data_IF_849423285648
#
_entry.id   IF_849423285648
#
_cell.length_a   1.000
_cell.length_b   1.000
_cell.length_c   1.000
_cell.angle_alpha   90.00
_cell.angle_beta   90.00
_cell.angle_gamma   90.00
#
_symmetry.space_group_name_H-M   'P 1'
#
loop_
_entity.id
_entity.type
_entity.pdbx_description
1 polymer ?
#
# COMPACT_ATOMS: atom_id res chain seq x y z
N UNK A 1 15.97 4.82 -34.25
CA UNK A 1 15.97 5.47 -32.79
C UNK A 1 14.74 4.89 -32.16
N UNK A 2 14.88 4.06 -30.36
CA UNK A 2 14.48 3.27 -30.56
C UNK A 2 12.97 3.93 -29.57
N UNK A 3 11.74 3.74 -29.11
CA UNK A 3 10.70 4.71 -28.91
C UNK A 3 10.14 4.08 -27.61
N UNK A 4 9.56 4.00 -26.70
CA UNK A 4 9.05 3.74 -25.47
C UNK A 4 8.00 4.50 -24.99
N UNK A 5 7.25 3.61 -24.70
CA UNK A 5 6.19 4.44 -23.09
C UNK A 5 6.46 3.97 -21.85
N UNK A 6 6.82 5.31 -21.04
CA UNK A 6 7.24 4.54 -19.21
C UNK A 6 5.90 5.27 -18.55
N UNK A 7 5.29 4.13 -18.32
CA UNK A 7 4.10 4.06 -17.20
C UNK A 7 4.23 3.97 -16.04
N UNK A 8 4.25 5.12 -15.07
CA UNK A 8 3.88 5.00 -14.04
C UNK A 8 2.99 4.44 -13.32
N UNK A 9 2.81 3.77 -12.23
CA UNK A 9 2.67 2.64 -11.58
C UNK A 9 2.14 3.17 -10.01
N UNK A 10 2.46 2.20 -9.02
CA UNK A 10 2.51 2.33 -7.66
C UNK A 10 4.46 2.44 -7.37
N UNK A 11 5.11 3.17 -8.06
CA UNK A 11 6.84 3.66 -8.00
C UNK A 11 6.62 5.00 -8.19
N UNK A 12 5.91 5.72 -7.40
CA UNK A 12 5.86 7.77 -7.61
C UNK A 12 7.09 8.28 -7.20
N UNK A 13 8.41 7.88 -7.97
CA UNK A 13 9.77 8.77 -7.17
C UNK A 13 10.68 8.39 -8.47
N UNK A 14 11.74 8.71 -8.03
CA UNK A 14 12.86 8.69 -8.88
C UNK A 14 13.89 8.15 -8.24
N UNK A 15 14.19 8.21 -7.53
CA UNK A 15 15.31 7.34 -6.39
C UNK A 15 14.37 5.95 -6.14
N UNK A 16 15.46 4.84 -6.73
CA UNK A 16 15.55 3.42 -6.33
C UNK A 16 14.39 3.24 -7.75
N UNK A 17 14.42 3.06 -8.51
CA UNK A 17 13.32 3.14 -9.73
C UNK A 17 13.72 2.29 -10.53
N UNK A 18 14.13 1.17 -10.41
CA UNK A 18 14.74 -0.08 -11.37
C UNK A 18 13.95 0.49 -13.22
N UNK A 19 12.99 -0.17 -13.14
CA UNK A 19 11.69 -0.07 -14.33
C UNK A 19 12.35 1.55 -14.96
N UNK A 20 12.43 2.73 -14.32
CA UNK A 20 12.53 4.36 -14.62
C UNK A 20 14.32 4.13 -15.64
N UNK A 21 15.28 3.44 -14.57
CA UNK A 21 16.24 3.26 -14.94
C UNK A 21 16.91 2.61 -16.15
N UNK A 22 16.12 1.54 -16.50
CA UNK A 22 15.86 0.68 -17.51
C UNK A 22 15.50 1.45 -19.19
N UNK A 23 14.39 2.23 -18.44
CA UNK A 23 13.82 2.89 -19.77
C UNK A 23 14.62 3.39 -20.73
N UNK A 24 15.54 4.64 -19.89
CA UNK A 24 15.73 5.84 -19.91
C UNK A 24 17.30 5.09 -20.30
N UNK A 25 17.64 4.13 -19.87
CA UNK A 25 19.08 3.84 -20.55
C UNK A 25 18.80 3.09 -21.93
N UNK A 26 17.78 2.54 -22.01
CA UNK A 26 17.71 1.18 -23.15
C UNK A 26 17.00 2.13 -24.49
N UNK A 27 16.08 3.15 -24.17
CA UNK A 27 15.73 4.26 -25.30
C UNK A 27 15.88 5.41 -25.34
N UNK A 28 15.53 6.26 -26.78
CA UNK A 28 15.86 7.30 -27.28
C UNK A 28 15.01 7.88 -26.76
N UNK A 29 13.63 7.97 -27.50
CA UNK A 29 12.59 8.64 -26.70
C UNK A 29 11.88 8.12 -26.08
N UNK A 30 10.96 8.59 -25.00
CA UNK A 30 10.25 8.28 -24.23
C UNK A 30 9.29 9.50 -23.72
N UNK A 31 7.73 8.45 -24.14
CA UNK A 31 6.93 9.32 -23.17
C UNK A 31 6.78 9.16 -22.18
N UNK A 32 6.59 9.95 -20.59
CA UNK A 32 6.45 9.65 -19.71
C UNK A 32 4.77 9.90 -19.04
N UNK A 33 4.12 8.69 -18.65
CA UNK A 33 3.18 8.71 -18.32
C UNK A 33 2.37 8.14 -17.30
N UNK A 34 0.97 9.17 -16.52
CA UNK A 34 0.72 7.83 -15.17
C UNK A 34 -1.08 8.05 -15.89
N UNK A 35 -1.60 6.85 -15.58
CA UNK A 35 -2.91 6.93 -15.58
C UNK A 35 -3.58 7.06 -14.40
N UNK A 36 -4.71 7.81 -13.88
CA UNK A 36 -5.56 7.13 -13.19
C UNK A 36 -6.05 6.23 -12.80
N UNK A 37 -5.80 5.66 -11.21
CA UNK A 37 -6.91 4.04 -11.24
C UNK A 37 -7.42 4.58 -9.78
N UNK A 38 -8.82 4.59 -10.15
CA UNK A 38 -9.47 5.19 -8.97
C UNK A 38 -10.64 3.48 -8.29
N UNK A 39 -10.61 2.49 -9.34
CA UNK A 39 -11.00 1.62 -9.22
C UNK A 39 -11.12 0.69 -7.88
N UNK A 40 -12.34 -0.19 -7.19
CA UNK A 40 -12.09 -0.32 -6.01
C UNK A 40 -12.73 -1.87 -6.49
N UNK A 41 -12.15 -3.07 -5.53
CA UNK A 41 -12.76 -3.80 -5.74
C UNK A 41 -13.49 -4.37 -4.69
N UNK A 42 -15.41 -4.86 -5.77
CA UNK A 42 -16.51 -4.83 -4.77
C UNK A 42 -17.27 -6.29 -4.55
N UNK A 43 -16.83 -6.79 -3.19
CA UNK A 43 -17.27 -8.10 -3.11
C UNK A 43 -18.34 -8.42 -3.27
N UNK A 44 -18.80 -9.31 -3.35
CA UNK A 44 -20.73 -9.85 -3.49
C UNK A 44 -21.37 -9.58 -2.26
N UNK A 45 -22.57 -8.64 -2.52
CA UNK A 45 -22.78 -8.20 -1.57
C UNK A 45 -23.13 -6.93 -1.31
N UNK A 46 -21.84 -6.41 -1.50
CA UNK A 46 -21.58 -5.23 -1.09
C UNK A 46 -21.14 -4.10 -2.31
N UNK A 47 -21.45 -3.06 -2.34
CA UNK A 47 -20.67 -1.85 -3.51
C UNK A 47 -20.12 -1.13 -2.71
N UNK A 48 -18.99 -0.80 -2.69
CA UNK A 48 -17.98 0.44 -2.22
C UNK A 48 -17.60 1.24 -2.95
N UNK A 49 -18.26 1.39 -4.34
CA UNK A 49 -17.57 2.36 -5.34
C UNK A 49 -16.26 2.61 -5.90
N UNK A 50 -15.88 3.82 -5.11
CA UNK A 50 -14.33 4.29 -5.06
C UNK A 50 -13.51 4.14 -4.24
N UNK A 51 -12.39 4.77 -3.99
CA UNK A 51 -11.41 4.76 -3.37
C UNK A 51 -11.95 6.37 -2.35
N UNK A 52 -11.43 6.42 -1.41
CA UNK A 52 -11.38 6.92 -0.23
C UNK A 52 -10.83 8.23 -0.79
N UNK A 53 -11.51 9.75 -0.13
CA UNK A 53 -11.14 10.71 -0.50
C UNK A 53 -9.73 11.15 0.65
N UNK A 54 -8.90 10.43 1.24
CA UNK A 54 -7.80 10.88 1.86
C UNK A 54 -6.40 10.00 0.92
N UNK A 55 -6.97 8.75 0.75
CA UNK A 55 -6.23 8.02 -0.51
C UNK A 55 -6.04 8.75 -1.81
N UNK A 56 -7.19 9.47 -2.36
CA UNK A 56 -7.03 10.72 -3.81
C UNK A 56 -6.08 11.54 -3.19
N UNK A 57 -6.26 11.89 -2.54
CA UNK A 57 -5.83 13.12 -2.14
C UNK A 57 -3.88 12.93 -2.07
N UNK A 58 -3.59 11.83 -1.43
CA UNK A 58 -2.40 11.59 -1.23
C UNK A 58 -1.53 10.95 -2.47
N UNK A 59 -2.55 10.10 -3.37
CA UNK A 59 -1.83 9.60 -4.59
C UNK A 59 -1.87 11.19 -5.73
N UNK A 60 -2.64 11.99 -5.46
CA UNK A 60 -2.74 13.05 -6.52
C UNK A 60 -1.66 14.23 -5.84
N UNK A 61 -1.09 14.08 -4.62
CA UNK A 61 0.06 14.64 -4.15
C UNK A 61 1.37 14.05 -4.16
N UNK A 62 1.48 12.88 -4.64
CA UNK A 62 2.36 11.89 -5.30
C UNK A 62 2.56 12.21 -6.04
N UNK A 63 1.71 12.27 -7.22
CA UNK A 63 1.75 12.43 -8.41
C UNK A 63 2.50 14.19 -9.07
N UNK A 64 1.80 15.16 -8.60
CA UNK A 64 2.05 16.57 -7.69
C UNK A 64 4.09 16.70 -7.53
N UNK A 65 4.26 16.00 -6.72
CA UNK A 65 5.67 15.82 -6.27
C UNK A 65 6.29 14.97 -7.56
N UNK A 66 6.23 13.98 -8.05
CA UNK A 66 6.96 13.23 -8.98
C UNK A 66 6.78 14.29 -10.36
N UNK A 67 5.41 15.20 -11.06
CA UNK A 67 5.79 15.65 -11.77
C UNK A 67 7.12 17.24 -11.58
N UNK A 68 7.39 17.56 -10.52
CA UNK A 68 7.89 18.37 -10.30
C UNK A 68 9.37 18.41 -10.06
N UNK A 69 9.49 16.89 -9.54
CA UNK A 69 11.02 15.98 -9.72
C UNK A 69 11.25 15.50 -10.86
N UNK A 70 10.18 15.12 -12.05
CA UNK A 70 10.57 14.80 -13.67
C UNK A 70 10.68 16.55 -14.21
N UNK A 71 10.12 17.47 -13.99
CA UNK A 71 10.37 19.03 -14.38
C UNK A 71 11.76 19.64 -14.64
N UNK A 72 12.49 18.85 -13.10
CA UNK A 72 13.96 19.18 -12.39
C UNK A 72 14.42 18.71 -13.57
N UNK A 73 14.42 17.65 -14.25
CA UNK A 73 15.08 17.04 -15.10
C UNK A 73 14.63 16.85 -16.57
N UNK A 74 14.01 18.22 -16.62
CA UNK A 74 13.51 18.20 -18.49
C UNK A 74 12.53 17.58 -18.72
N UNK A 75 11.97 16.35 -18.08
CA UNK A 75 11.13 15.42 -18.15
C UNK A 75 9.68 15.79 -18.01
N UNK A 76 8.51 15.73 -19.29
CA UNK A 76 7.18 16.15 -19.15
C UNK A 76 6.55 14.62 -18.53
N UNK A 77 5.81 14.89 -17.47
CA UNK A 77 5.07 13.23 -16.92
C UNK A 77 3.33 14.03 -17.90
N UNK A 78 2.93 13.04 -18.59
CA UNK A 78 1.73 13.01 -19.03
C UNK A 78 0.38 12.61 -18.28
N UNK A 79 -0.17 13.02 -17.31
CA UNK A 79 -1.36 12.34 -16.80
C UNK A 79 -2.58 12.16 -17.60
N UNK A 80 -3.30 10.79 -17.17
CA UNK A 80 -4.42 10.36 -18.63
C UNK A 80 -5.62 9.99 -17.27
N UNK A 81 -6.75 10.33 -17.60
CA UNK A 81 -8.23 10.09 -16.89
C UNK A 81 -8.80 9.05 -17.39
N UNK A 82 -9.56 7.59 -17.64
CA UNK A 82 -10.68 7.16 -18.01
C UNK A 82 -10.13 5.50 -18.31
N UNK A 83 -10.60 5.21 -19.04
CA UNK A 83 -10.04 3.68 -20.02
C UNK A 83 -8.51 3.48 -19.94
N UNK A 84 -7.21 2.85 -19.29
CA UNK A 84 -6.07 2.60 -19.70
C UNK A 84 -6.04 1.78 -21.11
N UNK A 85 -6.49 1.10 -21.55
CA UNK A 85 -6.89 0.81 -22.90
C UNK A 85 -6.87 1.16 -23.87
N UNK A 86 -7.88 2.00 -23.77
CA UNK A 86 -7.87 3.15 -24.81
C UNK A 86 -7.40 4.15 -24.55
N UNK A 87 -6.46 4.64 -23.76
CA UNK A 87 -5.33 5.70 -23.23
C UNK A 87 -4.45 5.46 -24.34
N UNK A 88 -3.83 3.85 -24.04
CA UNK A 88 -2.33 3.58 -24.40
C UNK A 88 -2.83 2.72 -25.76
N UNK A 89 -4.02 2.29 -26.41
CA UNK A 89 -4.45 2.69 -28.00
C UNK A 89 -4.26 3.71 -28.68
N UNK A 90 -4.58 5.09 -28.25
CA UNK A 90 -4.31 6.12 -28.31
C UNK A 90 -3.13 6.90 -28.77
N UNK A 91 -2.43 6.60 -27.99
CA UNK A 91 -0.73 6.79 -27.59
C UNK A 91 0.00 6.04 -28.93
N UNK A 92 -0.30 4.78 -28.61
CA UNK A 92 0.32 3.28 -29.62
C UNK A 92 -0.06 4.31 -31.31
N UNK A 93 -1.51 4.50 -31.60
CA UNK A 93 -1.83 5.08 -32.77
C UNK A 93 -1.20 6.32 -33.08
N UNK A 94 -0.89 7.31 -32.37
CA UNK A 94 -0.49 8.72 -32.17
C UNK A 94 1.39 8.62 -32.56
N UNK A 95 1.82 7.44 -32.20
CA UNK A 95 3.43 7.62 -32.04
C UNK A 95 3.94 6.36 -32.39
N UNK A 96 3.11 5.93 -32.59
CA UNK A 96 3.92 4.38 -33.38
C UNK A 96 4.17 3.54 -32.20
N UNK A 97 4.03 3.76 -30.83
CA UNK A 97 5.26 3.14 -30.10
C UNK A 97 4.03 2.15 -29.10
N UNK A 98 4.18 0.63 -29.18
CA UNK A 98 3.74 -0.45 -28.82
C UNK A 98 4.97 -1.07 -27.34
N UNK A 99 6.07 -0.36 -26.94
CA UNK A 99 7.01 -1.01 -26.22
C UNK A 99 6.34 -0.14 -24.19
N UNK A 100 6.00 -0.79 -23.61
CA UNK A 100 5.58 0.29 -22.25
C UNK A 100 6.64 -0.81 -21.69
N UNK A 101 7.41 -0.21 -20.65
CA UNK A 101 8.11 -0.04 -19.53
C UNK A 101 7.50 0.17 -18.43
N UNK A 102 7.15 -0.52 -17.31
CA UNK A 102 6.61 -0.07 -16.05
C UNK A 102 6.96 -1.01 -14.48
N UNK A 103 6.77 -0.73 -13.78
CA UNK A 103 7.01 -1.72 -12.56
C UNK A 103 5.68 -2.93 -12.78
N UNK A 104 6.14 -4.30 -12.31
CA UNK A 104 5.34 -5.46 -12.20
C UNK A 104 4.82 -5.48 -10.85
N UNK A 105 3.10 -5.80 -11.16
CA UNK A 105 2.25 -5.69 -9.56
C UNK A 105 2.00 -6.80 -9.29
N UNK A 106 1.67 -7.29 -8.42
CA UNK A 106 1.13 -8.44 -7.73
C UNK A 106 -0.27 -8.49 -7.54
N UNK A 107 -0.99 -8.04 -8.04
CA UNK A 107 -2.45 -7.67 -7.25
C UNK A 107 -2.96 -8.88 -8.79
N UNK A 108 -4.07 -9.51 -8.69
CA UNK A 108 -4.80 -10.17 -9.49
C UNK A 108 -5.51 -9.49 -10.90
N UNK A 109 -5.83 -8.20 -10.26
CA UNK A 109 -6.54 -7.66 -11.52
C UNK A 109 -5.57 -7.01 -12.17
N UNK A 110 -4.35 -6.65 -11.38
CA UNK A 110 -3.19 -5.77 -12.37
C UNK A 110 -2.53 -6.88 -13.27
N UNK A 111 -2.60 -7.76 -13.15
CA UNK A 111 -2.10 -8.96 -13.79
C UNK A 111 -2.98 -9.13 -14.92
N UNK A 112 -4.29 -9.09 -14.59
CA UNK A 112 -5.00 -9.51 -15.89
C UNK A 112 -4.58 -8.21 -16.82
N UNK A 113 -4.69 -7.02 -16.22
CA UNK A 113 -4.60 -5.71 -17.38
C UNK A 113 -3.46 -6.03 -18.24
N UNK A 114 -2.29 -6.53 -17.21
CA UNK A 114 -0.59 -6.75 -17.90
C UNK A 114 -1.37 -7.79 -19.32
N UNK A 115 -2.14 -9.19 -18.73
CA UNK A 115 -2.31 -9.96 -19.95
C UNK A 115 -2.79 -9.30 -21.29
N UNK A 116 -4.40 -8.12 -21.07
CA UNK A 116 -4.77 -7.71 -21.83
C UNK A 116 -4.10 -7.08 -22.85
N UNK A 117 -2.86 -6.24 -22.00
CA UNK A 117 -1.97 -5.42 -23.01
C UNK A 117 -1.00 -6.07 -23.94
N UNK A 118 -0.86 -7.48 -23.21
CA UNK A 118 -0.08 -8.02 -24.32
C UNK A 118 -1.00 -9.14 -25.40
N UNK A 119 -2.34 -8.89 -25.02
CA UNK A 119 -3.19 -9.92 -26.10
C UNK A 119 -3.17 -8.20 -27.68
N UNK A 120 -3.25 -7.20 -26.75
CA UNK A 120 -3.61 -6.09 -27.57
C UNK A 120 -2.34 -5.65 -28.54
N UNK A 121 -1.45 -6.68 -28.58
CA UNK A 121 0.30 -6.53 -29.24
C UNK A 121 0.79 -5.16 -28.37
N UNK A 122 1.25 -5.05 -26.94
CA UNK A 122 1.73 -4.29 -26.35
C UNK A 122 3.11 -5.55 -25.94
N UNK A 123 4.32 -4.47 -25.97
CA UNK A 123 5.07 -5.14 -25.73
C UNK A 123 5.53 -4.49 -24.39
N UNK A 124 5.37 -5.36 -23.04
CA UNK A 124 5.79 -4.84 -21.80
C UNK A 124 6.80 -5.56 -20.88
N UNK A 125 7.83 -4.45 -20.81
CA UNK A 125 9.09 -4.50 -19.90
C UNK A 125 9.18 -4.53 -18.33
N UNK A 126 9.03 -5.35 -17.78
CA UNK A 126 8.57 -4.84 -16.00
C UNK A 126 9.69 -5.21 -15.40
N UNK A 127 9.71 -3.85 -13.89
CA UNK A 127 10.66 -4.45 -13.52
C UNK A 127 9.93 -4.56 -11.61
N UNK A 128 10.60 -5.31 -10.95
CA UNK A 128 9.94 -5.67 -9.52
C UNK A 128 10.18 -4.59 -8.49
N UNK A 129 10.22 -3.36 -8.71
CA UNK A 129 10.00 -1.76 -8.38
C UNK A 129 9.62 -1.85 -7.02
N UNK A 130 8.55 -2.42 -6.82
CA UNK A 130 7.71 -2.41 -5.20
C UNK A 130 8.47 -3.56 -4.12
N UNK A 131 9.15 -4.38 -4.67
CA UNK A 131 10.13 -5.45 -3.97
C UNK A 131 11.03 -5.14 -3.20
N UNK A 132 11.11 -5.40 -1.91
CA UNK A 132 12.16 -5.68 -0.94
C UNK A 132 13.54 -6.22 -1.73
N UNK A 133 12.86 -8.02 -2.20
CA UNK A 133 14.01 -8.68 -2.43
C UNK A 133 13.03 -9.08 -3.86
N UNK A 134 14.01 -9.43 -5.09
CA UNK A 134 13.16 -9.59 -6.09
C UNK A 134 13.14 -11.07 -6.30
N UNK A 135 12.42 -11.70 -7.27
CA UNK A 135 12.00 -12.87 -7.60
C UNK A 135 13.06 -13.89 -7.33
N UNK A 136 14.44 -13.67 -8.40
CA UNK A 136 15.60 -14.12 -8.66
C UNK A 136 16.25 -14.70 -6.99
N UNK A 137 16.33 -13.47 -6.36
CA UNK A 137 16.95 -13.88 -4.74
C UNK A 137 16.22 -14.78 -3.91
N UNK A 138 14.33 -14.92 -4.33
CA UNK A 138 14.34 -15.94 -3.46
C UNK A 138 14.61 -17.14 -3.59
N UNK A 139 15.07 -17.99 -2.26
CA UNK A 139 15.79 -19.32 -2.81
C UNK A 139 15.06 -20.78 -2.69
N UNK A 140 13.47 -20.33 -3.87
CA UNK A 140 12.45 -21.21 -3.50
C UNK A 140 11.41 -20.38 -5.08
N UNK A 141 10.52 -21.42 -5.54
CA UNK A 141 9.86 -21.43 -6.86
C UNK A 141 8.69 -20.58 -5.66
N UNK A 142 7.59 -20.18 -6.08
CA UNK A 142 6.38 -19.65 -6.06
C UNK A 142 5.73 -21.67 -5.34
N UNK A 143 5.60 -22.29 -6.03
CA UNK A 143 4.80 -23.97 -5.73
C UNK A 143 5.40 -23.78 -4.65
N UNK A 144 6.82 -23.55 -3.98
CA UNK A 144 7.03 -24.57 -2.43
C UNK A 144 7.70 -22.74 -1.69
N UNK A 145 6.81 -21.64 -2.18
CA UNK A 145 6.70 -20.70 -0.93
C UNK A 145 6.27 -21.21 0.24
N UNK A 146 7.13 -21.06 1.26
CA UNK A 146 6.37 -21.57 2.67
C UNK A 146 5.41 -20.29 3.22
N UNK A 147 3.95 -21.24 3.06
CA UNK A 147 2.68 -20.49 3.93
C UNK A 147 2.79 -19.84 5.14
N UNK A 148 3.70 -19.83 5.95
CA UNK A 148 3.95 -19.28 7.34
C UNK A 148 5.07 -18.23 7.06
N UNK A 149 4.65 -17.30 7.65
CA UNK A 149 6.27 -15.91 7.84
C UNK A 149 7.36 -16.39 8.55
N UNK A 150 7.11 -16.97 9.31
CA UNK A 150 8.64 -17.65 10.06
C UNK A 150 9.49 -18.14 9.41
N UNK A 151 8.81 -19.43 8.49
CA UNK A 151 9.83 -20.14 7.87
C UNK A 151 10.34 -19.47 6.57
N UNK A 152 9.51 -18.83 6.11
CA UNK A 152 9.84 -17.39 4.84
C UNK A 152 10.49 -16.92 5.00
N UNK A 153 10.51 -15.60 6.60
CA UNK A 153 11.71 -15.11 6.74
C UNK A 153 13.35 -15.56 7.02
N UNK A 154 12.56 -16.54 7.77
CA UNK A 154 14.43 -17.95 8.02
C UNK A 154 14.80 -18.25 6.77
N UNK A 155 14.27 -18.39 5.63
CA UNK A 155 15.14 -19.01 4.92
C UNK A 155 15.37 -17.69 3.47
N UNK A 156 15.12 -16.79 4.14
CA UNK A 156 14.84 -15.29 2.35
C UNK A 156 16.37 -14.84 3.72
N UNK A 157 15.80 -14.44 4.59
CA UNK A 157 17.26 -13.83 5.56
C UNK A 157 18.50 -14.49 5.32
N UNK A 158 18.67 -16.24 5.34
CA UNK A 158 19.77 -16.81 5.48
C UNK A 158 20.42 -16.80 3.75
N UNK A 159 19.71 -17.08 2.73
CA UNK A 159 19.80 -17.39 1.27
C UNK A 159 19.80 -15.91 0.66
N UNK A 160 19.17 -15.16 0.51
CA UNK A 160 18.84 -13.98 -0.34
C UNK A 160 19.68 -12.56 -0.01
N UNK A 161 19.72 -11.93 -1.25
CA UNK A 161 20.55 -10.58 -1.56
C UNK A 161 19.48 -9.40 -1.29
N UNK A 162 19.70 -8.72 -0.56
CA UNK A 162 18.82 -7.27 -1.02
C UNK A 162 19.90 -6.69 -1.88
N UNK A 163 19.43 -6.12 -3.05
CA UNK A 163 20.34 -5.37 -4.05
C UNK A 163 20.77 -4.20 -3.48
N UNK A 164 21.71 -3.57 -4.51
CA UNK A 164 22.15 -2.11 -3.90
C UNK A 164 20.83 -1.03 -4.55
N UNK A 165 21.35 -0.34 -4.05
CA UNK A 165 20.13 1.07 -4.57
C UNK A 165 20.75 1.69 -5.41
N UNK A 166 19.34 2.31 -6.79
CA UNK A 166 19.94 2.73 -7.94
C UNK A 166 19.77 4.58 -7.41
N UNK A 167 20.85 5.53 -6.66
CA UNK A 167 20.29 6.45 -6.08
C UNK A 167 19.83 7.43 -7.15
N UNK A 168 20.22 7.56 -8.49
CA UNK A 168 20.12 8.56 -9.54
C UNK A 168 19.66 7.83 -11.12
N UNK A 169 18.88 8.26 -11.70
CA UNK A 169 18.17 8.49 -13.05
C UNK A 169 19.23 8.81 -14.30
N UNK A 170 20.15 8.22 -15.11
CA UNK A 170 20.63 8.66 -16.38
C UNK A 170 19.58 9.86 -16.79
N UNK A 171 20.64 10.64 -17.44
CA UNK A 171 20.15 11.65 -18.43
C UNK A 171 19.26 11.55 -20.01
N UNK A 172 18.12 11.97 -19.75
CA UNK A 172 16.76 11.19 -20.51
C UNK A 172 17.47 12.04 -21.94
N UNK A 173 17.75 11.12 -23.36
CA UNK A 173 17.85 11.72 -24.61
C UNK A 173 17.30 12.52 -25.39
N UNK A 174 15.74 12.13 -25.18
CA UNK A 174 14.53 12.98 -25.85
C UNK A 174 13.43 12.34 -24.44
N UNK A 175 12.88 13.60 -24.45
CA UNK A 175 11.13 13.38 -23.38
C UNK A 175 10.60 13.77 -24.76
N UNK A 176 9.30 12.60 -25.12
CA UNK A 176 8.38 13.10 -26.33
C UNK A 176 7.18 13.83 -25.16
N UNK A 177 6.56 14.92 -25.71
CA UNK A 177 5.92 15.80 -25.51
C UNK A 177 4.79 16.07 -26.12
N UNK A 178 3.45 15.44 -25.88
CA UNK A 178 2.22 15.67 -26.82
C UNK A 178 1.06 16.16 -25.97
N UNK A 179 0.84 17.75 -26.22
CA UNK A 179 -0.52 18.28 -25.87
C UNK A 179 -1.85 17.69 -26.47
N UNK A 180 -1.84 17.27 -27.95
CA UNK A 180 -3.07 16.77 -28.10
C UNK A 180 -3.87 15.03 -28.11
N UNK A 181 -3.79 14.89 -27.00
CA UNK A 181 -3.88 13.73 -26.34
C UNK A 181 -5.16 13.85 -25.81
N UNK A 182 -6.29 13.09 -26.67
CA UNK A 182 -7.94 13.22 -26.22
C UNK A 182 -7.98 12.78 -24.22
N UNK A 183 -7.55 12.08 -24.01
CA UNK A 183 -7.38 11.82 -22.16
C UNK A 183 -6.30 12.51 -21.25
N UNK A 184 -5.76 13.58 -21.63
CA UNK A 184 -4.95 14.20 -20.83
C UNK A 184 -5.60 14.85 -19.99
N UNK A 185 -5.56 14.29 -18.52
CA UNK A 185 -5.84 15.57 -17.64
C UNK A 185 -5.28 16.21 -16.80
N UNK A 186 -5.87 16.63 -15.50
CA UNK A 186 -4.99 18.03 -14.97
C UNK A 186 -4.54 16.96 -13.87
N UNK A 187 -3.74 17.43 -12.96
CA UNK A 187 -3.34 17.05 -11.13
C UNK A 187 -4.34 18.27 -10.51
N UNK A 188 -5.09 17.48 -10.22
CA UNK A 188 -6.14 17.98 -9.11
C UNK A 188 -6.10 17.62 -7.70
N UNK A 189 -5.87 18.49 -6.61
CA UNK A 189 -5.69 17.70 -5.39
C UNK A 189 -6.75 18.46 -4.65
N UNK A 190 -7.57 17.52 -3.93
CA UNK A 190 -8.88 17.71 -2.79
C UNK A 190 -8.19 18.50 -1.87
N UNK A 191 -8.93 19.35 -1.43
CA UNK A 191 -8.27 20.00 -0.24
C UNK A 191 -9.40 19.74 1.22
N UNK A 192 -8.69 19.03 1.29
CA UNK A 192 -8.99 18.12 2.57
C UNK A 192 -8.12 18.50 3.79
N UNK A 193 -8.75 18.94 5.34
CA UNK A 193 -8.18 19.29 6.19
C UNK A 193 -8.09 17.98 6.87
N UNK A 194 -6.63 18.04 7.33
CA UNK A 194 -6.32 16.78 8.19
C UNK A 194 -6.85 17.31 9.83
N UNK A 195 -7.65 16.01 10.21
CA UNK A 195 -8.32 16.41 11.44
C UNK A 195 -7.53 16.11 12.59
N UNK A 196 -7.33 16.90 13.52
CA UNK A 196 -6.45 17.76 14.37
C UNK A 196 -5.61 16.48 14.96
N UNK A 197 -6.43 15.78 15.54
CA UNK A 197 -6.39 14.11 16.28
C UNK A 197 -5.53 12.99 15.57
N UNK A 198 -5.21 13.16 14.00
CA UNK A 198 -4.30 12.12 13.27
C UNK A 198 -3.59 11.82 13.55
N UNK A 199 -3.12 10.63 13.44
CA UNK A 199 -1.78 10.14 13.80
C UNK A 199 -0.57 9.98 13.24
N UNK A 200 -1.21 11.08 12.02
CA UNK A 200 0.26 11.13 11.49
C UNK A 200 -0.70 12.16 9.95
N UNK A 201 -0.32 13.84 9.66
CA UNK A 201 -0.55 14.63 8.97
C UNK A 201 0.12 13.99 7.55
N UNK A 202 -0.63 13.29 6.58
CA UNK A 202 0.22 12.88 5.65
C UNK A 202 0.41 13.73 4.36
N UNK A 203 1.26 13.79 3.96
CA UNK A 203 1.41 14.50 2.55
C UNK A 203 2.42 13.81 1.73
N UNK A 204 1.82 13.46 0.30
CA UNK A 204 1.91 12.42 -0.78
C UNK A 204 3.28 12.83 -1.43
N UNK A 205 4.19 12.55 -1.97
CA UNK A 205 5.10 12.53 -2.78
C UNK A 205 6.52 11.57 -2.21
N UNK A 206 7.40 11.65 -2.95
CA UNK A 206 8.70 11.69 -2.75
C UNK A 206 9.70 12.14 -1.69
N UNK A 207 9.62 13.39 -1.94
CA UNK A 207 9.95 14.77 -0.82
C UNK A 207 9.63 14.60 0.33
N UNK A 208 8.21 14.16 0.43
CA UNK A 208 7.92 13.77 1.99
C UNK A 208 8.12 12.90 2.48
N UNK A 209 8.31 11.73 1.71
CA UNK A 209 8.51 10.20 1.51
C UNK A 209 10.24 10.16 2.28
N UNK A 210 10.84 10.59 2.33
CA UNK A 210 12.23 11.21 2.45
C UNK A 210 12.50 11.84 3.56
N UNK A 211 11.80 12.99 3.94
CA UNK A 211 11.53 14.04 5.20
C UNK A 211 11.07 13.36 6.53
N UNK A 212 9.87 12.18 5.86
CA UNK A 212 9.88 11.30 7.15
C UNK A 212 10.62 10.55 7.22
N UNK A 213 11.76 9.16 6.68
CA UNK A 213 12.45 8.68 6.97
C UNK A 213 13.45 9.32 7.68
N UNK A 214 14.16 10.38 7.25
CA UNK A 214 14.98 11.41 7.84
C UNK A 214 14.85 12.05 9.23
N UNK A 215 13.55 12.52 9.53
CA UNK A 215 13.23 12.48 10.56
C UNK A 215 13.22 11.15 12.12
N UNK A 216 12.49 10.02 11.14
CA UNK A 216 11.85 9.10 12.23
C UNK A 216 13.45 8.49 12.45
N UNK A 217 14.31 8.21 11.50
CA UNK A 217 15.85 7.83 11.71
C UNK A 217 16.40 8.68 12.34
N UNK A 218 16.85 9.40 11.87
CA UNK A 218 18.08 10.01 12.36
C UNK A 218 17.92 11.75 13.14
N UNK A 219 16.66 11.84 12.77
CA UNK A 219 16.74 13.53 13.70
C UNK A 219 15.97 13.27 15.02
N UNK A 220 15.37 12.25 14.73
CA UNK A 220 14.53 11.51 16.20
C UNK A 220 15.49 10.59 17.27
N UNK A 221 15.80 9.63 15.97
CA UNK A 221 16.28 8.66 16.47
C UNK A 221 14.95 7.06 17.04
N UNK A 222 13.86 7.28 16.79
CA UNK A 222 12.90 6.83 17.21
C UNK A 222 12.97 5.38 16.78
N UNK A 223 13.69 5.09 15.69
CA UNK A 223 13.94 3.62 15.24
C UNK A 223 14.69 2.91 16.34
N UNK A 224 15.09 3.05 17.01
CA UNK A 224 15.87 2.35 18.05
C UNK A 224 14.92 2.52 19.19
N UNK A 225 13.56 2.85 19.63
CA UNK A 225 12.63 2.31 20.47
C UNK A 225 11.30 1.94 19.46
N UNK A 226 11.82 1.31 18.14
CA UNK A 226 10.57 0.89 17.52
C UNK A 226 9.86 -0.26 18.13
N UNK A 227 10.61 -1.44 18.08
CA UNK A 227 9.78 -2.88 18.43
C UNK A 227 8.68 -2.65 20.16
N UNK A 228 9.65 -1.17 21.01
CA UNK A 228 8.71 -1.31 22.32
C UNK A 228 7.35 -0.54 21.78
N UNK A 229 7.83 0.74 20.91
CA UNK A 229 6.28 1.40 20.70
C UNK A 229 5.62 1.13 19.52
N UNK A 230 5.73 0.41 18.63
CA UNK A 230 5.14 0.03 17.52
C UNK A 230 3.70 -0.17 17.56
N UNK A 231 3.25 -0.82 18.97
CA UNK A 231 1.86 -1.21 19.56
C UNK A 231 1.19 0.21 20.33
N UNK A 232 1.40 1.27 19.87
CA UNK A 232 0.62 2.58 20.30
C UNK A 232 -0.27 2.92 19.42
N UNK A 233 -0.71 4.06 19.67
CA UNK A 233 -2.41 4.40 19.21
C UNK A 233 -2.65 5.87 19.04
N UNK A 234 -1.64 6.44 19.96
CA UNK A 234 -1.41 7.96 19.88
C UNK A 234 -0.18 9.10 19.45
N UNK A 235 -0.16 9.56 18.41
CA UNK A 235 0.84 10.25 18.26
C UNK A 235 1.64 9.80 16.50
N UNK A 236 2.80 10.85 16.31
CA UNK A 236 3.76 10.63 14.97
C UNK A 236 4.57 9.44 15.54
N UNK A 237 5.25 9.35 16.62
CA UNK A 237 6.28 8.98 16.85
C UNK A 237 6.64 7.12 17.64
N UNK A 238 4.95 6.68 17.13
CA UNK A 238 5.14 5.19 18.17
C UNK A 238 5.42 4.23 17.22
N UNK A 239 5.20 4.34 15.62
CA UNK A 239 5.50 4.11 14.69
C UNK A 239 6.59 5.04 13.59
N UNK A 240 6.76 4.00 12.47
CA UNK A 240 7.74 4.79 11.45
C UNK A 240 6.16 5.37 10.39
N UNK A 241 5.28 5.39 10.15
CA UNK A 241 4.14 5.85 9.36
C UNK A 241 4.56 6.14 7.50
N UNK A 242 5.65 4.86 7.55
CA UNK A 242 6.26 4.63 5.70
C UNK A 242 4.80 4.16 5.13
N UNK A 243 3.94 3.14 5.52
CA UNK A 243 3.29 2.49 4.57
C UNK A 243 2.34 3.72 3.53
N UNK A 244 1.86 4.41 3.82
CA UNK A 244 1.23 5.57 2.77
C UNK A 244 2.43 5.74 1.52
N UNK A 245 3.45 6.00 2.25
CA UNK A 245 4.82 6.18 0.83
C UNK A 245 4.87 5.13 0.27
N UNK A 246 4.73 3.51 0.85
CA UNK A 246 5.02 2.47 0.39
C UNK A 246 4.09 2.26 -0.63
N UNK A 247 2.85 2.32 -0.27
CA UNK A 247 1.78 1.90 -0.96
C UNK A 247 1.67 2.85 -2.46
N UNK A 248 2.12 4.09 -2.50
CA UNK A 248 2.12 4.58 -3.56
C UNK A 248 3.84 4.76 -4.23
N UNK A 249 4.52 3.86 -3.58
CA UNK A 249 5.82 3.69 -4.13
C UNK A 249 6.59 5.20 -4.04
N UNK A 250 5.98 6.27 -3.21
CA UNK A 250 7.23 7.30 -2.93
C UNK A 250 8.65 7.17 -2.19
N UNK A 251 8.60 5.93 -1.75
CA UNK A 251 9.54 5.38 -1.17
C UNK A 251 9.90 3.83 -1.70
N UNK A 252 10.91 3.40 -1.98
CA UNK A 252 11.29 2.83 -2.08
C UNK A 252 11.79 1.36 -0.77
N UNK A 253 11.26 0.11 -0.43
CA UNK A 253 11.67 -0.62 0.60
C UNK A 253 12.93 -1.04 0.65
N UNK A 254 13.76 -0.72 -0.68
CA UNK A 254 15.65 -0.63 -0.10
C UNK A 254 15.97 0.13 0.11
N UNK A 255 15.51 1.56 -0.76
CA UNK A 255 15.86 2.62 -0.14
C UNK A 255 15.87 2.85 1.76
N UNK A 256 14.61 2.49 2.25
CA UNK A 256 14.35 2.25 3.98
C UNK A 256 15.18 1.04 4.63
N UNK A 257 15.42 0.13 3.90
CA UNK A 257 16.41 -1.32 4.12
C UNK A 257 18.00 -0.63 4.09
N UNK A 258 18.40 0.02 2.91
CA UNK A 258 19.81 0.92 3.11
C UNK A 258 20.09 1.54 4.11
N UNK A 259 19.06 2.75 4.48
CA UNK A 259 19.12 3.64 5.31
C UNK A 259 19.57 3.21 6.98
N UNK A 260 18.19 2.16 6.79
CA UNK A 260 18.79 1.57 8.40
C UNK A 260 19.69 1.02 8.49
N UNK A 261 20.12 -0.25 7.35
CA UNK A 261 21.68 -0.45 7.18
C UNK A 261 22.54 1.15 7.55
N UNK A 262 22.47 1.97 7.34
CA UNK A 262 23.39 2.80 7.62
C UNK A 262 23.67 3.92 9.01
N UNK A 263 22.24 3.62 9.78
CA UNK A 263 22.02 4.14 10.64
C UNK A 263 22.71 2.68 11.58
N UNK A 264 22.17 1.58 11.88
CA UNK A 264 22.84 0.59 12.28
C UNK A 264 24.33 0.72 12.40
N UNK A 265 25.46 1.36 11.01
CA UNK A 265 26.65 1.33 11.51
C UNK A 265 27.41 2.64 12.09
N UNK A 266 26.22 4.27 11.89
CA UNK A 266 26.69 5.25 12.39
C UNK A 266 26.24 5.37 13.56
N UNK A 267 25.11 4.86 13.88
CA UNK A 267 24.25 5.25 15.13
C UNK A 267 24.17 4.28 16.74
N UNK A 268 23.19 3.19 16.04
CA UNK A 268 23.32 1.86 16.91
C UNK A 268 22.47 1.12 16.02
N UNK A 269 22.43 -0.39 16.18
CA UNK A 269 22.34 -1.45 16.05
C UNK A 269 21.28 -2.21 17.47
N UNK A 270 20.06 -2.53 17.27
CA UNK A 270 19.42 -2.93 18.38
C UNK A 270 18.61 -4.17 17.51
N UNK A 271 17.46 -4.64 18.90
CA UNK A 271 16.31 -5.60 18.34
C UNK A 271 15.55 -4.09 17.28
N UNK A 272 15.19 -3.02 18.13
CA UNK A 272 13.99 -2.21 17.16
C UNK A 272 14.55 -1.98 16.01
N UNK A 273 16.30 -1.59 15.29
CA UNK A 273 16.63 -1.54 14.18
C UNK A 273 16.18 -2.51 13.44
N UNK A 274 16.25 -3.96 13.53
CA UNK A 274 15.77 -5.01 12.90
C UNK A 274 14.53 -5.09 12.81
N UNK A 275 14.14 -4.68 14.01
CA UNK A 275 11.95 -4.93 14.08
C UNK A 275 11.56 -4.20 12.60
N UNK A 276 11.77 -2.90 12.49
CA UNK A 276 11.60 -2.51 11.35
C UNK A 276 11.76 -3.39 9.84
N UNK A 277 12.68 -4.08 9.57
CA UNK A 277 13.25 -4.63 8.59
C UNK A 277 12.36 -6.02 9.20
N UNK A 278 11.91 -6.44 9.96
CA UNK A 278 11.47 -7.77 9.97
C UNK A 278 9.98 -7.18 9.36
N UNK A 279 9.51 -6.26 9.47
CA UNK A 279 7.63 -5.95 9.70
C UNK A 279 8.06 -5.36 8.12
N UNK A 280 9.26 -4.89 7.17
CA UNK A 280 9.17 -4.79 5.64
C UNK A 280 9.21 -5.97 5.15
N UNK A 281 9.90 -6.95 6.12
CA UNK A 281 9.36 -8.40 5.34
C UNK A 281 8.09 -9.35 5.29
N UNK A 282 6.93 -8.52 6.08
CA UNK A 282 6.41 -9.25 6.63
C UNK A 282 5.43 -8.62 4.75
N UNK A 283 5.05 -7.58 4.62
CA UNK A 283 5.15 -6.46 3.28
C UNK A 283 5.59 -7.70 2.49
N UNK A 284 6.78 -7.93 1.89
CA UNK A 284 7.56 -8.67 1.15
C UNK A 284 7.04 -10.43 1.18
N UNK A 285 6.67 -10.89 2.30
CA UNK A 285 6.00 -12.19 2.50
C UNK A 285 4.60 -12.46 2.15
N UNK A 286 3.40 -10.81 2.13
CA UNK A 286 2.43 -11.03 1.85
C UNK A 286 2.26 -10.53 -0.06
N UNK A 287 3.18 -10.17 -0.09
CA UNK A 287 3.42 -10.10 -1.84
C UNK A 287 3.51 -11.49 -2.38
N UNK A 288 4.24 -12.06 -1.91
CA UNK A 288 4.48 -13.67 -2.95
C UNK A 288 3.52 -14.55 -2.35
N UNK A 289 2.39 -13.69 -0.90
CA UNK A 289 1.11 -15.01 -1.08
C UNK A 289 0.83 -14.31 -1.73
N UNK A 290 0.42 -13.29 -2.35
CA UNK A 290 -0.65 -12.91 -2.95
C UNK A 290 -0.34 -12.85 -4.69
N UNK A 291 0.96 -12.85 -5.44
CA UNK A 291 1.27 -13.88 -6.53
C UNK A 291 0.67 -15.54 -6.57
N UNK A 292 1.21 -16.07 -5.47
CA UNK A 292 0.65 -17.65 -5.21
C UNK A 292 -0.73 -17.67 -5.04
N UNK A 293 -1.37 -16.62 -4.34
CA UNK A 293 -3.11 -16.84 -3.93
C UNK A 293 -3.70 -16.13 -4.98
N UNK A 294 -3.16 -15.17 -6.20
CA UNK A 294 -4.12 -14.70 -7.40
C UNK A 294 -5.33 -14.38 -6.99
N UNK A 295 -6.78 -14.71 -7.69
CA UNK A 295 -7.85 -14.33 -6.90
C UNK A 295 -8.32 -14.36 -5.69
N UNK A 296 -7.73 -16.04 -5.48
CA UNK A 296 -8.18 -16.91 -4.08
C UNK A 296 -7.39 -15.77 -2.97
N UNK A 297 -7.08 -14.86 -2.80
CA UNK A 297 -6.61 -13.95 -1.67
C UNK A 297 -8.19 -12.72 -1.50
N UNK A 298 -8.92 -12.90 -2.74
CA UNK A 298 -10.33 -12.17 -2.23
C UNK A 298 -11.70 -12.85 -2.16
N UNK A 299 -11.27 -14.02 -1.87
CA UNK A 299 -12.50 -14.77 -2.15
C UNK A 299 -12.64 -15.81 -0.20
N UNK A 300 -14.11 -15.33 0.08
CA UNK A 300 -14.42 -16.02 1.45
C UNK A 300 -13.62 -16.88 1.91
N UNK A 301 -13.40 -18.14 0.73
CA UNK A 301 -12.66 -19.15 1.53
C UNK A 301 -10.79 -19.24 1.31
N UNK A 302 -10.52 -18.14 1.30
CA UNK A 302 -9.20 -17.69 1.14
C UNK A 302 -7.78 -18.76 -0.02
N UNK A 303 -6.99 -18.88 0.55
CA UNK A 303 -6.41 -19.94 -0.39
C UNK A 303 -5.90 -20.97 0.40
N UNK A 304 -6.64 -20.88 1.71
CA UNK A 304 -6.21 -22.57 2.39
C UNK A 304 -7.43 -23.16 2.86
N UNK A 305 -8.70 -22.59 2.48
CA UNK A 305 -9.92 -23.01 2.28
C UNK A 305 -11.03 -22.41 3.85
N UNK A 306 -11.71 -22.73 4.06
CA UNK A 306 -12.60 -22.67 6.14
C UNK A 306 -12.32 -23.75 6.33
N UNK A 307 -10.99 -23.88 6.56
CA UNK A 307 -10.66 -25.51 7.63
C UNK A 307 -11.59 -25.09 9.22
N UNK A 308 -11.68 -23.95 9.23
CA UNK A 308 -12.62 -23.95 10.39
C UNK A 308 -13.93 -23.82 10.58
N UNK A 309 -14.59 -24.62 9.48
CA UNK A 309 -16.28 -24.14 9.18
C UNK A 309 -16.96 -22.76 9.99
N UNK A 310 -15.83 -22.03 9.11
CA UNK A 310 -16.98 -20.54 9.92
C UNK A 310 -18.14 -20.42 8.96
N UNK A 311 -19.41 -19.83 9.46
CA UNK A 311 -20.61 -19.47 9.03
C UNK A 311 -20.54 -17.73 8.58
N UNK A 312 -19.66 -17.35 7.57
CA UNK A 312 -19.77 -16.04 7.68
C UNK A 312 -20.85 -15.65 6.94
N UNK A 313 -21.67 -14.18 8.17
CA UNK A 313 -23.18 -14.01 7.31
C UNK A 313 -22.60 -12.55 7.23
N UNK A 314 -23.75 -11.84 6.33
CA UNK A 314 -23.50 -10.92 5.44
C UNK A 314 -24.92 -10.16 6.04
N UNK A 315 -25.10 -9.84 7.17
CA UNK A 315 -25.86 -8.88 8.15
C UNK A 315 -25.21 -7.28 7.96
N UNK A 316 -25.94 -6.73 7.02
CA UNK A 316 -25.46 -5.34 6.39
C UNK A 316 -25.78 -4.34 7.86
N UNK A 317 -26.83 -4.15 8.26
CA UNK A 317 -27.01 -3.66 9.16
C UNK A 317 -25.79 -3.77 10.73
N UNK A 318 -25.54 -5.16 11.12
CA UNK A 318 -24.20 -5.27 11.55
C UNK A 318 -22.95 -4.65 11.09
N UNK A 319 -22.82 -4.75 10.18
CA UNK A 319 -21.93 -4.29 8.74
C UNK A 319 -21.58 -2.77 8.97
N UNK A 320 -22.75 -1.63 8.94
CA UNK A 320 -22.45 -0.51 8.86
C UNK A 320 -22.35 0.09 10.35
N UNK A 321 -23.26 -0.56 11.01
CA UNK A 321 -23.01 0.00 12.87
C UNK A 321 -21.00 -0.11 12.63
N UNK A 322 -20.30 -1.31 12.39
CA UNK A 322 -18.82 -1.62 12.40
C UNK A 322 -18.39 -0.52 11.62
N UNK A 323 -18.65 -0.23 10.81
CA UNK A 323 -18.02 0.70 9.67
C UNK A 323 -18.59 1.81 10.13
N UNK A 324 -19.44 2.51 10.90
CA UNK A 324 -19.12 3.67 11.42
C UNK A 324 -19.03 3.47 13.27
N UNK A 325 -18.10 2.81 13.60
CA UNK A 325 -17.89 2.81 15.05
C UNK A 325 -19.18 2.90 15.78
N UNK A 326 -20.11 2.46 16.03
CA UNK A 326 -21.68 2.65 16.53
C UNK A 326 -21.78 1.44 16.93
N UNK A 327 -20.56 -0.29 17.14
CA UNK A 327 -20.20 -1.16 17.42
C UNK A 327 -21.03 -1.00 19.33
N UNK A 328 -20.84 -0.31 20.15
CA UNK A 328 -21.01 0.02 21.46
C UNK A 328 -19.78 -0.84 22.04
N UNK A 329 -18.81 -1.40 21.35
CA UNK A 329 -17.71 -1.32 21.86
C UNK A 329 -16.17 -0.31 21.46
N UNK A 330 -16.42 0.52 22.84
CA UNK A 330 -15.71 1.86 22.68
C UNK A 330 -14.33 1.81 21.70
N UNK A 331 -13.39 0.11 21.96
CA UNK A 331 -12.15 0.65 21.83
C UNK A 331 -12.11 -0.15 20.20
N UNK A 332 -12.90 -0.86 19.83
CA UNK A 332 -13.66 -0.81 18.40
C UNK A 332 -14.02 0.57 17.49
N UNK A 333 -14.90 1.36 18.57
CA UNK A 333 -15.48 2.54 17.75
C UNK A 333 -14.71 3.88 17.42
N UNK A 334 -13.31 3.66 18.92
CA UNK A 334 -12.50 4.61 18.31
C UNK A 334 -11.79 4.54 17.48
N UNK A 335 -11.35 3.10 16.84
CA UNK A 335 -10.43 2.43 16.07
C UNK A 335 -11.33 2.74 14.12
N UNK A 336 -12.61 2.60 14.43
CA UNK A 336 -13.22 3.08 13.30
C UNK A 336 -13.28 4.57 12.73
N UNK A 337 -13.77 5.16 13.95
CA UNK A 337 -13.80 6.85 14.18
C UNK A 337 -12.04 6.67 13.45
N UNK A 338 -11.27 7.03 14.20
CA UNK A 338 -9.63 7.34 13.59
C UNK A 338 -9.42 7.14 12.09
N UNK A 339 -10.21 5.70 11.67
CA UNK A 339 -9.59 5.37 9.92
C UNK A 339 -10.58 5.87 9.29
N UNK A 340 -12.18 6.68 9.35
CA UNK A 340 -12.92 7.11 9.14
C UNK A 340 -12.46 8.70 9.07
N UNK A 341 -12.29 9.64 9.87
CA UNK A 341 -11.43 10.92 10.02
C UNK A 341 -10.25 10.92 9.47
N UNK A 342 -9.55 10.14 9.17
CA UNK A 342 -8.19 10.24 8.95
C UNK A 342 -7.62 9.37 7.53
N UNK A 343 -8.17 8.27 7.16
CA UNK A 343 -7.92 7.29 6.34
C UNK A 343 -7.07 6.58 7.36
N UNK A 344 -6.42 6.39 8.18
CA UNK A 344 -5.22 5.57 8.39
C UNK A 344 -5.66 5.27 9.98
N UNK A 345 -5.33 4.02 10.29
CA UNK A 345 -5.53 3.03 11.52
C UNK A 345 -4.00 2.87 11.75
N UNK A 346 -3.98 2.65 13.47
CA UNK A 346 -2.80 2.07 14.13
C UNK A 346 -2.52 -0.05 13.90
N UNK A 347 -1.67 -0.65 13.48
CA UNK A 347 -1.55 -1.69 13.19
C UNK A 347 -2.22 -2.62 14.16
N UNK A 348 -2.11 -2.28 15.20
CA UNK A 348 -3.04 -2.37 16.87
C UNK A 348 -4.39 -2.54 16.41
N UNK A 349 -4.77 -1.76 16.29
CA UNK A 349 -6.43 -1.10 15.83
C UNK A 349 -6.76 -2.31 14.69
N UNK A 350 -6.05 -2.05 13.54
CA UNK A 350 -6.59 -2.83 12.41
C UNK A 350 -6.90 -4.23 12.83
N UNK A 351 -5.87 -5.27 13.99
CA UNK A 351 -5.48 -6.54 14.33
C UNK A 351 -7.31 -6.43 14.86
N UNK A 352 -7.36 -5.40 16.06
CA UNK A 352 -8.32 -5.67 16.62
C UNK A 352 -9.86 -5.60 16.01
N UNK A 353 -9.90 -4.46 15.13
CA UNK A 353 -11.14 -4.53 14.17
C UNK A 353 -11.77 -5.20 13.51
N UNK A 354 -10.33 -6.06 12.77
CA UNK A 354 -10.80 -7.36 11.99
C UNK A 354 -10.61 -8.35 12.85
N UNK A 355 -10.25 -8.50 13.95
CA UNK A 355 -10.96 -9.68 14.62
C UNK A 355 -12.42 -9.76 15.28
N UNK A 356 -12.61 -8.14 15.72
CA UNK A 356 -14.20 -8.32 15.90
C UNK A 356 -15.07 -8.49 14.95
N UNK A 357 -14.82 -7.80 13.90
CA UNK A 357 -15.83 -8.20 12.72
C UNK A 357 -15.91 -10.04 12.28
N UNK A 358 -14.76 -10.32 12.34
CA UNK A 358 -14.56 -11.70 12.05
C UNK A 358 -15.17 -12.69 13.28
N UNK A 359 -14.78 -12.64 14.26
CA UNK A 359 -14.93 -13.38 15.50
C UNK A 359 -16.07 -13.00 16.46
N UNK A 360 -16.87 -11.73 16.57
CA UNK A 360 -17.51 -11.80 17.01
C UNK A 360 -19.05 -10.98 16.44
N UNK A 361 -18.91 -10.76 15.04
CA UNK A 361 -20.07 -10.69 14.85
C UNK A 361 -20.49 -11.40 13.60
N UNK A 362 -19.29 -12.86 13.47
CA UNK A 362 -19.23 -13.73 12.87
C UNK A 362 -19.42 -12.78 11.14
N UNK A 363 -19.05 -11.66 10.85
CA UNK A 363 -19.19 -10.87 9.56
C UNK A 363 -18.35 -11.61 8.29
N UNK A 364 -18.74 -11.10 6.61
CA UNK A 364 -17.81 -11.77 5.71
C UNK A 364 -16.65 -10.62 5.85
N UNK A 365 -15.46 -11.30 6.17
CA UNK A 365 -14.51 -11.13 5.99
C UNK A 365 -14.18 -9.75 4.83
N UNK A 366 -14.63 -10.69 3.84
CA UNK A 366 -14.21 -9.94 2.42
C UNK A 366 -14.70 -8.28 2.52
N UNK A 367 -15.90 -8.11 3.45
CA UNK A 367 -16.20 -6.57 3.29
C UNK A 367 -15.63 -5.95 4.19
N UNK A 368 -15.14 -6.07 5.26
CA UNK A 368 -14.47 -5.70 5.98
C UNK A 368 -12.86 -5.41 5.13
N UNK A 369 -12.30 -6.22 4.41
CA UNK A 369 -11.45 -5.77 3.84
C UNK A 369 -11.67 -5.27 2.45
N UNK A 370 -12.13 -4.95 1.66
CA UNK A 370 -13.02 -4.20 1.13
C UNK A 370 -13.65 -2.64 1.67
N UNK A 371 -14.03 -2.44 2.60
CA UNK A 371 -14.41 -1.19 3.54
C UNK A 371 -12.98 -0.63 3.63
N UNK A 372 -11.36 -1.91 4.30
CA UNK A 372 -10.35 -1.38 4.26
C UNK A 372 -9.99 -0.77 3.08
N UNK A 373 -10.05 -1.08 1.59
CA UNK A 373 -9.63 -0.77 0.79
C UNK A 373 -10.13 0.33 0.38
N UNK A 374 -11.51 0.99 0.66
CA UNK A 374 -11.88 2.08 0.31
C UNK A 374 -11.58 3.49 1.60
N UNK A 375 -11.00 2.97 2.48
CA UNK A 375 -10.96 4.17 3.56
C UNK A 375 -8.84 4.24 3.48
N UNK A 376 -8.32 2.96 3.48
CA UNK A 376 -6.92 3.36 3.57
C UNK A 376 -6.07 3.81 2.80
N UNK A 377 -5.35 4.95 3.53
CA UNK A 377 -4.65 6.20 2.55
C UNK A 377 -3.23 5.25 2.24
N UNK A 378 -2.85 3.97 3.51
CA UNK A 378 -2.10 3.25 3.11
C UNK A 378 -2.23 1.50 2.37
N UNK A 379 -3.74 2.23 1.56
CA UNK A 379 -3.88 0.31 0.71
C UNK A 379 -3.29 0.25 -0.04
N UNK A 380 -2.44 -0.91 -0.07
CA UNK A 380 -1.36 -2.16 -0.52
C UNK A 380 -2.42 -3.59 -0.89
N UNK A 381 -2.72 -3.89 -2.09
CA UNK A 381 -3.89 -5.20 -2.41
C UNK A 381 -3.36 -6.17 -1.35
N UNK A 382 -1.93 -6.74 -1.50
CA UNK A 382 -1.25 -7.93 -1.03
C UNK A 382 -1.29 -7.69 0.69
N UNK A 383 -0.75 -6.74 1.19
CA UNK A 383 -0.77 -6.71 2.70
C UNK A 383 -2.05 -6.18 3.29
N UNK A 384 -3.21 -5.54 2.39
CA UNK A 384 -4.88 -5.89 3.16
C UNK A 384 -5.52 -6.96 2.97
N UNK A 385 -5.53 -7.57 2.13
CA UNK A 385 -5.67 -9.03 1.64
C UNK A 385 -5.65 -9.87 2.15
N UNK A 386 -4.01 -10.12 2.25
CA UNK A 386 -3.87 -11.29 3.09
C UNK A 386 -4.03 -10.91 4.81
N UNK A 387 -3.95 -10.01 4.84
CA UNK A 387 -3.41 -9.51 6.87
C UNK A 387 -5.17 -10.24 7.20
N UNK A 388 -6.15 -9.37 6.02
CA UNK A 388 -7.89 -9.84 6.38
C UNK A 388 -7.95 -11.33 6.58
N UNK A 389 -7.32 -12.23 5.32
CA UNK A 389 -7.29 -13.55 5.00
C UNK A 389 -7.10 -14.45 6.59
N UNK A 390 -5.50 -14.02 6.85
CA UNK A 390 -4.69 -14.20 8.18
C UNK A 390 -5.78 -14.09 8.93
N UNK A 391 -6.28 -13.18 9.68
CA UNK A 391 -7.01 -13.04 10.61
C UNK A 391 -8.45 -13.79 10.46
N UNK A 392 -9.17 -14.34 8.77
CA UNK A 392 -9.98 -14.85 8.90
C UNK A 392 -9.90 -16.60 9.09
N UNK A 393 -8.54 -16.62 9.24
CA UNK A 393 -8.18 -18.22 9.06
C UNK A 393 -8.10 -18.93 8.27
N UNK A 394 -8.47 -18.02 7.03
CA UNK A 394 -8.48 -18.91 5.63
C UNK A 394 -7.66 -18.83 4.65
N UNK A 395 -6.52 -18.40 5.61
CA UNK A 395 -4.94 -17.89 4.68
C UNK A 395 -4.14 -18.43 5.20
N UNK A 396 -2.58 -17.80 5.55
CA UNK A 396 -1.82 -18.19 6.21
C UNK A 396 -1.23 -19.02 7.41
N UNK A 397 -2.49 -18.24 8.46
CA UNK A 397 -3.01 -19.14 9.78
C UNK A 397 -3.63 -20.17 10.17
N UNK A 398 -3.22 -20.74 10.50
CA UNK A 398 -3.33 -22.20 11.34
C UNK A 398 -4.32 -22.32 12.32
N UNK A 399 -4.08 -20.98 13.16
CA UNK A 399 -4.92 -21.11 14.36
C UNK A 399 -5.75 -20.36 14.68
N UNK A 400 -7.34 -20.79 15.22
CA UNK A 400 -8.25 -20.24 15.35
C UNK A 400 -8.10 -19.22 16.50
N UNK A 401 -7.59 -17.87 16.56
CA UNK A 401 -7.65 -17.06 17.48
C UNK A 401 -8.07 -15.96 17.42
N UNK A 402 -8.74 -15.16 18.67
CA UNK A 402 -9.65 -13.96 18.73
C UNK A 402 -8.93 -13.08 19.34
N UNK A 403 -9.03 -11.86 19.51
CA UNK A 403 -9.03 -10.66 19.90
C UNK A 403 -9.69 -10.31 20.69
N UNK A 404 -9.83 -10.03 22.30
CA UNK A 404 -10.74 -9.79 22.71
C UNK A 404 -10.54 -8.18 23.37
N UNK A 405 -11.28 -7.42 22.79
CA UNK A 405 -11.07 -6.10 22.77
C UNK A 405 -11.46 -5.20 24.37
N UNK A 406 -11.53 -5.89 24.87
CA UNK A 406 -11.90 -5.25 26.68
C UNK A 406 -10.23 -5.22 26.92
N UNK A 407 -9.54 -6.73 26.82
CA UNK A 407 -8.54 -7.04 27.22
C UNK A 407 -7.40 -5.68 26.28
N UNK A 408 -7.94 -5.93 25.07
CA UNK A 408 -6.78 -5.37 24.53
C UNK A 408 -6.84 -3.31 24.83
N UNK A 409 -7.75 -3.34 24.97
CA UNK A 409 -7.72 -1.82 25.66
C UNK A 409 -7.53 -1.53 26.88
N UNK A 410 -7.36 -2.20 27.97
CA UNK A 410 -6.32 -2.50 29.13
C UNK A 410 -4.89 -2.56 28.68
N UNK A 411 -4.49 -2.89 28.07
CA UNK A 411 -3.19 -3.38 27.62
C UNK A 411 -2.70 -2.29 27.12
N UNK A 412 -3.29 -2.05 25.68
CA UNK A 412 -2.54 -0.72 24.67
C UNK A 412 -3.42 0.53 24.76
N UNK A 413 -4.16 1.01 25.30
CA UNK A 413 -4.90 2.18 25.46
C UNK A 413 -5.26 2.42 27.42
N UNK A 414 -4.39 1.59 28.22
CA UNK A 414 -4.42 1.97 29.67
C UNK A 414 -4.70 3.42 30.00
N UNK A 415 -5.82 3.49 30.27
CA UNK A 415 -6.00 4.98 31.08
C UNK A 415 -7.59 5.54 29.95
N UNK A 416 -7.77 5.14 29.02
CA UNK A 416 -8.84 5.26 28.11
C UNK A 416 -8.41 6.30 27.30
N UNK A 417 -7.16 7.05 27.25
CA UNK A 417 -6.89 8.17 26.28
C UNK A 417 -7.31 8.20 24.66
N UNK A 418 -7.05 6.81 24.76
CA UNK A 418 -7.12 6.79 22.44
C UNK A 418 -8.30 6.76 22.54
N UNK A 419 -9.49 6.17 23.37
CA UNK A 419 -10.79 5.97 23.37
C UNK A 419 -11.63 7.25 23.14
N UNK A 420 -11.03 8.22 24.59
CA UNK A 420 -11.30 9.38 24.87
C UNK A 420 -10.70 10.52 23.62
N UNK A 421 -10.13 10.41 23.05
CA UNK A 421 -9.84 11.11 21.98
C UNK A 421 -10.67 10.80 21.08
N UNK A 422 -11.33 10.04 20.14
CA UNK A 422 -11.72 9.45 19.41
C UNK A 422 -13.19 9.31 19.75
N UNK A 423 -13.84 9.09 20.89
CA UNK A 423 -15.18 9.26 21.11
C UNK A 423 -15.73 10.51 21.47
N UNK A 424 -15.08 11.43 21.93
CA UNK A 424 -15.54 12.52 22.48
C UNK A 424 -16.71 13.45 21.73
N UNK A 425 -17.95 13.35 22.27
CA UNK A 425 -19.37 13.89 21.47
C UNK A 425 -19.17 15.14 21.06
N UNK A 426 -18.41 16.10 21.17
CA UNK A 426 -18.08 17.20 20.52
C UNK A 426 -17.49 17.47 19.11
N UNK A 427 -17.20 15.86 18.84
CA UNK A 427 -16.48 15.78 17.35
C UNK A 427 -17.40 14.81 16.46
N UNK A 428 -18.55 14.38 17.32
CA UNK A 428 -18.90 13.32 16.47
C UNK A 428 -20.20 13.88 14.85
N UNK A 429 -20.17 15.47 14.96
CA UNK A 429 -20.90 16.43 14.15
C UNK A 429 -20.51 16.38 12.83
N UNK A 430 -19.69 15.65 12.08
CA UNK A 430 -19.24 15.23 10.68
C UNK A 430 -19.44 14.24 9.53
N UNK A 431 -20.13 13.48 9.95
CA UNK A 431 -20.53 12.13 9.27
C UNK A 431 -21.79 12.29 8.72
N UNK A 432 -21.42 12.30 6.69
CA UNK A 432 -21.84 12.83 6.03
C UNK A 432 -23.43 11.41 6.09
N UNK A 433 -24.54 11.88 5.80
CA UNK A 433 -25.78 11.14 5.34
C UNK A 433 -25.13 10.56 4.03
N UNK A 434 -25.88 8.98 3.93
CA UNK A 434 -25.37 8.02 2.91
C UNK A 434 -26.54 8.42 1.66
#
# INVERSE_FOLDING_TARGET
>A
MKKSIYWFRKNLRLRDNPSLFNVIKDNDEIIFIYIYDLQTYNPKGLDIHEIGDFRKKFMMESVLDLEKNLKSKNIHLHTFEGDKFKILDEIKSSHGINTIYCSKEVGWYEEQDEKKLIEKNFELIMSEDPHLIEEREIPFNLDNLPLIFTPFRKKVEKNSKIRDEIREIPSVKKAIVNTKLKFLSKIEVNNIINHSNTAYPFEGGEKNALERLKSYLWESNNITKYKETRNGLIGTEYSSKFSAYLSTGSISPVTIYHEIKKFEREVKKNSSTYWLIFELMWREFFRYVSKKGKKNIFMINGINGNIFNRNFNSDINLFKKWCNGETGQEFIDANMSELNSTGFMSNRGRQNVASYLINELDLNWTWGAAYFESKLIDYDVASNWCNWMYMAGVGNNVRNWAFNPSKQSEIYDKGGKFRSLWLNKKLRQQIIEF
#
